data_IF_879581861848
#
_entry.id   IF_879581861848
#
_cell.length_a   1.000
_cell.length_b   1.000
_cell.length_c   1.000
_cell.angle_alpha   90.00
_cell.angle_beta   90.00
_cell.angle_gamma   90.00
#
_symmetry.space_group_name_H-M   'P 1'
#
loop_
_entity.id
_entity.type
_entity.pdbx_description
1 polymer ?
#
# COMPACT_ATOMS: atom_id res chain seq x y z
N UNK A 1 28.56 -6.84 -5.11
CA UNK A 1 27.29 -7.41 -4.57
C UNK A 1 26.56 -7.41 -3.44
N UNK A 2 27.20 -7.57 -2.18
CA UNK A 2 26.89 -6.86 -1.01
C UNK A 2 26.18 -5.59 -1.01
N UNK A 3 26.36 -4.50 -1.45
CA UNK A 3 25.93 -3.47 -1.31
C UNK A 3 24.27 -2.97 -1.78
N UNK A 4 24.11 -3.80 -2.47
CA UNK A 4 22.24 -3.69 -2.92
C UNK A 4 21.43 -4.14 -1.60
N UNK A 5 21.74 -5.24 -0.74
CA UNK A 5 20.97 -5.58 -0.27
C UNK A 5 21.14 -4.92 1.08
N UNK A 6 21.08 -4.05 1.75
CA UNK A 6 21.52 -2.56 2.53
C UNK A 6 20.57 -1.67 2.26
N UNK A 7 20.36 -1.92 0.69
CA UNK A 7 19.42 -0.33 0.28
C UNK A 7 18.01 -1.18 -0.02
N UNK A 8 17.54 -2.01 -0.11
CA UNK A 8 16.23 -2.73 -0.08
C UNK A 8 15.74 -2.21 1.03
N UNK A 9 14.65 -1.49 1.26
CA UNK A 9 13.50 -1.28 1.75
C UNK A 9 13.00 -2.54 2.68
N UNK A 10 13.24 -2.79 3.99
CA UNK A 10 12.92 -4.16 4.60
C UNK A 10 11.25 -4.30 3.96
N UNK A 11 10.89 -4.95 3.49
CA UNK A 11 10.03 -5.34 2.78
C UNK A 11 8.64 -5.72 3.86
N UNK A 12 9.41 -6.38 5.16
CA UNK A 12 8.35 -6.10 6.13
C UNK A 12 7.97 -4.96 6.58
N UNK A 13 9.26 -4.23 6.90
CA UNK A 13 8.55 -2.79 6.71
C UNK A 13 8.07 -1.82 6.00
N UNK A 14 8.22 -2.61 5.06
CA UNK A 14 6.95 -1.66 3.36
C UNK A 14 5.59 -2.16 3.91
N UNK A 15 5.46 -3.36 4.13
CA UNK A 15 3.97 -3.88 4.55
C UNK A 15 3.35 -3.43 5.35
N UNK A 16 3.82 -3.17 6.80
CA UNK A 16 3.90 -2.60 8.24
C UNK A 16 3.31 -1.00 7.70
N UNK A 17 3.97 -0.66 6.91
CA UNK A 17 3.96 1.37 6.55
C UNK A 17 2.30 1.23 5.79
N UNK A 18 2.28 0.47 5.21
CA UNK A 18 1.00 -0.07 4.25
C UNK A 18 0.02 -0.02 5.05
N UNK A 19 -0.12 -1.12 6.25
CA UNK A 19 -0.71 -1.02 7.21
C UNK A 19 -1.29 -0.11 8.20
N UNK A 20 -0.14 0.92 8.04
CA UNK A 20 -0.34 1.90 8.87
C UNK A 20 -1.25 3.06 8.09
N UNK A 21 -0.97 3.42 7.05
CA UNK A 21 -1.69 3.99 6.11
C UNK A 21 -2.53 3.85 5.76
N UNK A 22 -3.54 2.56 5.16
CA UNK A 22 -4.52 1.93 5.26
C UNK A 22 -5.34 2.88 6.64
N UNK A 23 -4.88 2.34 7.92
CA UNK A 23 -5.55 2.22 9.36
C UNK A 23 -5.46 3.89 9.15
N UNK A 24 -4.81 4.80 9.21
CA UNK A 24 -4.79 6.22 9.37
C UNK A 24 -5.91 6.83 8.21
N UNK A 25 -5.89 6.45 6.99
CA UNK A 25 -6.92 7.45 6.53
C UNK A 25 -8.50 6.52 6.66
N UNK A 26 -8.70 5.17 7.11
CA UNK A 26 -9.97 4.83 7.62
C UNK A 26 -10.58 5.44 8.69
N UNK A 27 -9.21 6.04 9.50
CA UNK A 27 -9.76 7.06 10.70
C UNK A 27 -9.99 8.67 10.30
N UNK A 28 -8.86 9.02 9.24
CA UNK A 28 -8.87 10.18 8.44
C UNK A 28 -10.34 10.31 7.88
N UNK A 29 -11.32 9.28 7.68
CA UNK A 29 -12.52 9.20 6.73
C UNK A 29 -13.25 9.89 8.17
N UNK A 30 -13.47 9.07 9.15
CA UNK A 30 -14.11 9.40 10.29
C UNK A 30 -14.13 10.95 10.62
N UNK A 31 -12.73 11.50 11.04
CA UNK A 31 -12.45 12.44 11.99
C UNK A 31 -11.69 13.73 11.00
N UNK A 32 -11.53 13.00 10.15
CA UNK A 32 -10.65 13.62 9.51
C UNK A 32 -11.42 15.36 8.43
N UNK A 33 -12.38 15.08 8.46
CA UNK A 33 -13.10 16.08 8.08
C UNK A 33 -13.14 18.00 8.93
N UNK A 34 -13.35 16.93 10.13
CA UNK A 34 -13.54 18.16 11.07
C UNK A 34 -12.68 18.50 12.05
N UNK A 35 -11.30 17.63 11.86
CA UNK A 35 -10.45 18.22 11.89
C UNK A 35 -9.70 19.01 11.14
N UNK A 36 -9.64 18.56 9.97
CA UNK A 36 -8.78 19.91 8.74
C UNK A 36 -9.59 21.06 8.58
N UNK A 37 -11.34 20.90 9.29
CA UNK A 37 -12.02 22.21 8.51
C UNK A 37 -11.25 23.41 9.89
N UNK A 38 -11.70 22.59 11.35
CA UNK A 38 -11.05 23.33 12.41
C UNK A 38 -9.73 23.99 12.00
N UNK A 39 -8.22 23.17 11.62
CA UNK A 39 -7.27 24.08 11.23
C UNK A 39 -7.44 24.80 9.89
N UNK A 40 -8.40 24.66 8.80
CA UNK A 40 -8.31 25.63 7.49
C UNK A 40 -8.70 26.73 8.22
N UNK A 41 -9.93 26.90 9.14
CA UNK A 41 -10.95 28.14 9.46
C UNK A 41 -9.74 28.77 10.09
N UNK A 42 -8.62 28.03 11.41
CA UNK A 42 -7.69 29.03 12.07
C UNK A 42 -6.88 29.79 11.35
N UNK A 43 -6.14 29.01 10.14
CA UNK A 43 -5.46 29.06 8.77
C UNK A 43 -5.91 30.80 8.27
N UNK A 44 -7.21 30.70 7.83
CA UNK A 44 -7.54 31.83 7.39
C UNK A 44 -7.49 32.95 8.09
N UNK A 45 -7.97 32.73 9.53
CA UNK A 45 -8.37 33.83 10.76
C UNK A 45 -6.86 34.25 11.04
N UNK A 46 -5.68 33.72 10.75
CA UNK A 46 -4.65 33.86 10.82
C UNK A 46 -4.21 34.94 9.50
N UNK A 47 -4.37 34.51 8.41
CA UNK A 47 -4.56 34.99 7.32
C UNK A 47 -5.48 36.68 7.21
N UNK A 48 -6.26 36.81 7.87
CA UNK A 48 -7.18 37.87 8.24
C UNK A 48 -8.28 37.67 6.93
N UNK A 49 -8.72 36.10 6.64
CA UNK A 49 -9.35 36.18 5.06
C UNK A 49 -10.99 35.37 6.39
N UNK A 50 -11.91 35.53 5.79
CA UNK A 50 -13.07 34.94 6.03
C UNK A 50 -13.25 33.68 5.98
N UNK A 51 -13.08 32.61 6.81
CA UNK A 51 -13.57 31.20 6.18
C UNK A 51 -14.85 30.70 6.04
N UNK A 52 -15.37 31.58 4.81
CA UNK A 52 -16.72 30.76 4.46
C UNK A 52 -16.11 29.84 2.83
N UNK A 53 -17.39 28.89 2.71
CA UNK A 53 -17.44 28.05 1.67
C UNK A 53 -17.87 29.01 0.23
N UNK A 54 -17.29 29.12 -0.61
CA UNK A 54 -17.50 30.39 -1.33
C UNK A 54 -19.06 29.05 -2.79
N UNK A 55 -19.50 29.56 -3.32
CA UNK A 55 -20.40 28.83 -4.41
C UNK A 55 -19.45 28.58 -5.56
N UNK A 56 -19.32 27.44 -6.24
CA UNK A 56 -18.50 27.54 -7.65
C UNK A 56 -19.47 28.30 -8.64
N UNK A 57 -18.60 28.92 -9.35
CA UNK A 57 -19.15 29.33 -10.91
C UNK A 57 -20.33 29.12 -11.56
N UNK A 58 -20.08 27.60 -11.97
CA UNK A 58 -20.80 26.72 -12.79
C UNK A 58 -21.56 26.02 -12.35
N UNK A 59 -21.83 26.06 -11.14
CA UNK A 59 -23.48 24.45 -11.27
C UNK A 59 -24.65 25.33 -10.92
N UNK A 60 -25.13 25.35 -11.62
CA UNK A 60 -26.69 25.47 -11.84
C UNK A 60 -27.41 24.21 -11.26
N UNK A 61 -27.48 23.94 -10.32
CA UNK A 61 -27.76 22.62 -9.31
C UNK A 61 -28.75 23.49 -8.35
N UNK A 62 -30.49 22.69 -8.23
CA UNK A 62 -30.69 22.61 -6.94
C UNK A 62 -30.15 22.11 -5.52
N UNK A 63 -29.36 22.89 -5.13
CA UNK A 63 -28.37 22.71 -3.89
C UNK A 63 -29.47 22.22 -2.75
N UNK A 64 -29.36 21.08 -2.55
CA UNK A 64 -30.20 20.67 -1.11
C UNK A 64 -29.27 20.75 0.06
N UNK A 65 -28.32 20.44 -0.32
CA UNK A 65 -27.32 20.53 1.06
C UNK A 65 -26.67 21.39 1.43
N UNK A 66 -26.32 22.07 2.53
CA UNK A 66 -25.50 23.22 2.36
C UNK A 66 -23.84 23.01 1.60
N UNK A 67 -22.90 24.19 1.22
CA UNK A 67 -22.16 24.06 0.55
C UNK A 67 -21.18 23.25 1.09
N UNK A 68 -20.93 23.44 2.61
CA UNK A 68 -20.20 22.76 3.31
C UNK A 68 -20.66 21.06 3.01
N UNK A 69 -21.58 20.92 3.66
CA UNK A 69 -21.64 19.44 3.63
C UNK A 69 -21.63 18.74 2.27
N UNK A 70 -21.73 19.68 1.02
CA UNK A 70 -21.76 18.63 -0.47
C UNK A 70 -20.02 18.84 -0.71
N UNK A 71 -19.56 19.99 0.09
CA UNK A 71 -17.91 19.49 -0.09
C UNK A 71 -17.71 18.52 0.96
N UNK A 72 -18.12 18.13 1.99
CA UNK A 72 -17.97 16.73 2.59
C UNK A 72 -17.72 15.75 1.72
N UNK A 73 -19.31 15.58 1.34
CA UNK A 73 -19.49 14.52 0.45
C UNK A 73 -19.04 14.13 -1.03
N UNK A 74 -19.36 15.09 -1.09
CA UNK A 74 -18.77 15.35 -2.87
C UNK A 74 -17.23 15.36 -3.00
N UNK A 75 -16.48 15.69 -2.14
CA UNK A 75 -15.17 16.03 -2.33
C UNK A 75 -14.18 15.01 -1.42
N UNK A 76 -14.75 15.65 -0.04
CA UNK A 76 -13.63 15.27 1.05
C UNK A 76 -13.71 13.28 0.98
N UNK A 77 -14.61 13.10 1.62
CA UNK A 77 -14.96 11.44 1.32
C UNK A 77 -14.85 10.88 0.42
N UNK A 78 -15.32 11.37 -0.99
CA UNK A 78 -14.91 10.50 -1.81
C UNK A 78 -13.72 10.47 -1.85
N UNK A 79 -12.89 11.48 -1.98
CA UNK A 79 -11.17 11.29 -2.11
C UNK A 79 -10.68 10.42 -1.17
N UNK A 80 -11.30 10.76 -0.21
CA UNK A 80 -10.37 9.67 1.24
C UNK A 80 -10.73 8.48 0.85
N UNK A 81 -12.18 7.94 0.00
CA UNK A 81 -12.81 6.24 0.29
C UNK A 81 -12.02 5.85 -1.08
N UNK A 82 -11.52 6.80 -2.10
CA UNK A 82 -10.92 6.36 -3.43
C UNK A 82 -9.40 6.16 -3.22
N UNK A 83 -8.54 6.95 -2.23
CA UNK A 83 -7.33 6.72 -1.58
C UNK A 83 -7.78 5.02 -0.42
N UNK A 84 -8.39 5.01 0.04
CA UNK A 84 -8.59 3.86 1.63
C UNK A 84 -8.43 2.85 0.13
N UNK A 85 -9.59 2.77 -0.99
CA UNK A 85 -9.89 2.12 -2.04
C UNK A 85 -8.42 1.59 -2.74
N UNK A 86 -7.62 2.20 -3.36
CA UNK A 86 -6.78 1.98 -3.97
C UNK A 86 -5.55 1.33 -3.40
N UNK A 87 -5.39 2.20 -1.91
CA UNK A 87 -4.31 1.35 -0.95
C UNK A 87 -4.55 -0.13 -0.58
N UNK A 88 -6.10 -0.42 -0.37
CA UNK A 88 -6.28 -1.62 -0.43
C UNK A 88 -5.76 -2.68 -1.24
N UNK A 89 -6.35 -2.20 -2.38
CA UNK A 89 -6.02 -3.27 -3.72
C UNK A 89 -4.35 -3.28 -4.10
N UNK A 90 -3.84 -2.42 -3.61
CA UNK A 90 -2.39 -2.36 -3.43
C UNK A 90 -1.78 -3.18 -2.31
N UNK A 91 -2.06 -3.43 -1.74
CA UNK A 91 -1.55 -4.19 -0.37
C UNK A 91 -2.53 -5.50 -0.83
N UNK A 92 -3.47 -6.15 -0.85
CA UNK A 92 -4.16 -7.25 -1.61
C UNK A 92 -2.74 -8.00 -2.83
N UNK A 93 -2.31 -7.08 -3.23
CA UNK A 93 -0.91 -7.16 -4.51
C UNK A 93 0.15 -7.47 -4.15
N UNK A 94 0.45 -6.04 -3.13
CA UNK A 94 1.89 -6.82 -2.36
C UNK A 94 1.58 -7.81 -1.58
N UNK A 95 0.51 -8.81 -0.50
CA UNK A 95 0.56 -9.85 -0.07
C UNK A 95 0.76 -11.47 -0.92
N UNK A 96 0.11 -10.95 -2.03
CA UNK A 96 0.14 -11.77 -3.05
C UNK A 96 1.85 -12.00 -3.82
N UNK A 97 2.31 -10.69 -4.05
CA UNK A 97 3.67 -10.75 -3.89
C UNK A 97 4.86 -11.26 -3.45
N UNK A 98 4.71 -10.73 -2.21
CA UNK A 98 5.39 -11.49 -0.78
C UNK A 98 5.13 -13.25 -0.79
N UNK A 99 3.92 -13.40 -1.11
CA UNK A 99 3.65 -14.86 -0.49
C UNK A 99 4.17 -15.33 -1.67
N UNK A 100 4.38 -15.03 -2.88
CA UNK A 100 5.56 -15.61 -4.44
C UNK A 100 6.83 -15.15 -3.82
N UNK A 101 7.57 -13.84 -3.80
CA UNK A 101 8.84 -13.80 -4.28
C UNK A 101 9.80 -13.52 -2.32
N UNK A 102 8.63 -13.20 -1.11
CA UNK A 102 9.15 -12.56 0.13
C UNK A 102 10.05 -13.56 0.82
N UNK A 103 10.35 -14.65 0.24
CA UNK A 103 11.77 -15.68 0.85
C UNK A 103 12.53 -15.61 0.18
N UNK A 104 12.49 -14.67 -0.70
CA UNK A 104 13.94 -14.19 -2.09
C UNK A 104 14.27 -12.82 -0.86
N UNK A 105 13.71 -11.75 -0.82
CA UNK A 105 14.10 -10.63 0.01
C UNK A 105 14.55 -10.27 0.88
N UNK A 106 14.84 -11.54 1.73
CA UNK A 106 15.62 -11.34 3.13
C UNK A 106 16.64 -12.55 3.09
N UNK A 107 17.47 -12.48 3.40
CA UNK A 107 18.60 -13.12 3.59
C UNK A 107 18.07 -13.91 5.15
N UNK A 108 17.62 -13.21 6.15
CA UNK A 108 17.31 -14.16 7.67
C UNK A 108 16.22 -15.15 7.26
N UNK A 109 15.00 -14.34 6.29
CA UNK A 109 14.07 -15.55 5.98
C UNK A 109 14.55 -16.37 5.48
N UNK A 110 15.39 -16.56 4.24
CA UNK A 110 16.11 -17.32 3.11
C UNK A 110 16.70 -18.48 4.45
N UNK A 111 17.61 -17.93 5.30
CA UNK A 111 18.59 -19.13 6.02
C UNK A 111 18.15 -19.41 7.33
N UNK A 112 16.53 -18.82 7.11
CA UNK A 112 15.39 -19.66 8.14
C UNK A 112 14.72 -20.75 7.82
N UNK A 113 14.62 -20.60 6.51
CA UNK A 113 13.47 -22.20 5.85
C UNK A 113 14.51 -23.57 5.78
N UNK A 114 13.75 -24.28 6.21
CA UNK A 114 14.21 -25.66 5.85
C UNK A 114 14.12 -26.19 4.84
N UNK A 115 14.49 -27.39 4.25
CA UNK A 115 15.29 -27.56 3.15
C UNK A 115 13.48 -27.97 2.48
N UNK A 116 12.52 -28.64 3.22
CA UNK A 116 11.24 -28.65 3.11
C UNK A 116 10.60 -27.33 2.38
N UNK A 117 10.71 -26.56 3.15
CA UNK A 117 9.83 -25.32 2.72
C UNK A 117 10.35 -24.41 1.94
N UNK A 118 12.07 -24.42 1.79
CA UNK A 118 13.00 -23.45 0.83
C UNK A 118 12.44 -24.35 -0.83
N UNK A 119 12.21 -25.83 -0.44
CA UNK A 119 12.08 -25.99 -1.72
C UNK A 119 10.55 -26.09 -2.60
N UNK A 120 9.67 -26.12 -1.31
CA UNK A 120 8.01 -25.58 -1.49
C UNK A 120 8.09 -24.46 -2.33
N UNK A 121 8.77 -23.40 -1.79
CA UNK A 121 8.66 -22.21 -1.63
C UNK A 121 9.39 -21.74 -3.59
N UNK A 122 10.53 -22.79 -3.87
CA UNK A 122 10.81 -22.83 -4.88
C UNK A 122 9.90 -22.47 -5.89
N UNK A 123 9.08 -24.60 -5.97
CA UNK A 123 8.26 -24.71 -6.74
C UNK A 123 7.38 -23.63 -7.00
N UNK A 124 6.49 -23.07 -5.92
CA UNK A 124 5.69 -22.47 -6.01
C UNK A 124 5.78 -21.30 -7.11
N UNK A 125 7.05 -20.66 -7.43
CA UNK A 125 7.96 -19.60 -7.72
C UNK A 125 7.70 -19.90 -9.09
N UNK A 126 8.66 -20.93 -9.51
CA UNK A 126 8.06 -22.00 -10.79
C UNK A 126 6.93 -21.91 -11.34
N UNK A 127 5.51 -21.88 -10.13
CA UNK A 127 4.28 -22.41 -10.61
C UNK A 127 3.74 -20.87 -10.64
N UNK A 128 3.70 -20.15 -10.45
CA UNK A 128 3.56 -18.76 -10.15
C UNK A 128 4.19 -17.71 -11.89
N UNK A 129 5.48 -18.45 -11.97
CA UNK A 129 5.79 -17.82 -12.97
C UNK A 129 6.06 -18.81 -14.61
N UNK A 130 4.84 -19.39 -14.47
CA UNK A 130 4.77 -20.24 -15.85
C UNK A 130 3.35 -19.81 -16.31
N UNK A 131 3.97 -19.56 -17.97
CA UNK A 131 2.52 -19.59 -18.53
C UNK A 131 2.48 -20.50 -19.92
N UNK A 132 1.21 -21.34 -19.98
CA UNK A 132 0.96 -22.00 -20.33
C UNK A 132 1.94 -23.69 -20.43
N UNK A 133 2.76 -24.40 -20.83
CA UNK A 133 3.67 -25.42 -20.42
C UNK A 133 5.05 -24.53 -20.27
N UNK A 134 5.51 -23.19 -20.33
CA UNK A 134 6.95 -22.78 -20.08
C UNK A 134 6.95 -22.00 -18.90
N UNK A 135 7.68 -22.35 -17.70
CA UNK A 135 7.97 -21.48 -16.96
C UNK A 135 9.72 -20.45 -17.55
N UNK A 136 9.61 -19.55 -16.93
CA UNK A 136 10.79 -18.67 -16.79
C UNK A 136 11.68 -19.38 -15.73
N UNK A 137 11.67 -20.21 -15.12
CA UNK A 137 12.46 -20.68 -13.76
C UNK A 137 12.14 -22.04 -13.73
N UNK A 138 13.42 -23.18 -13.00
CA UNK A 138 13.10 -24.24 -12.78
C UNK A 138 13.30 -24.06 -10.89
N UNK A 139 12.15 -24.50 -10.67
CA UNK A 139 12.15 -24.44 -9.26
C UNK A 139 13.30 -25.38 -8.55
N UNK A 140 13.70 -26.70 -8.97
CA UNK A 140 14.34 -27.58 -8.56
C UNK A 140 16.13 -26.87 -8.52
N UNK A 141 16.27 -26.39 -9.73
CA UNK A 141 17.69 -25.79 -10.29
C UNK A 141 18.23 -24.71 -8.86
N UNK A 142 16.65 -23.53 -8.93
CA UNK A 142 16.50 -23.15 -7.72
C UNK A 142 16.96 -23.21 -6.50
N UNK A 143 16.16 -24.30 -5.84
CA UNK A 143 16.61 -24.98 -4.68
C UNK A 143 17.88 -24.91 -4.21
N UNK A 144 18.33 -26.07 -5.79
CA UNK A 144 19.56 -26.30 -5.14
C UNK A 144 20.70 -25.21 -5.23
N UNK A 145 20.76 -23.95 -5.71
CA UNK A 145 21.29 -22.79 -5.83
C UNK A 145 21.11 -22.21 -4.79
N UNK A 146 19.80 -21.46 -4.12
CA UNK A 146 19.62 -21.08 -2.73
C UNK A 146 19.85 -21.80 -1.84
N UNK A 147 20.19 -22.83 -2.20
CA UNK A 147 20.92 -24.20 -0.89
C UNK A 147 22.40 -23.35 -0.43
N UNK A 148 22.98 -23.46 -1.58
CA UNK A 148 24.58 -22.88 -1.76
C UNK A 148 24.28 -21.84 -0.62
N UNK A 149 23.65 -20.37 -1.06
CA UNK A 149 23.86 -19.44 -0.28
C UNK A 149 23.23 -19.69 0.93
N UNK A 150 22.53 -20.42 1.26
CA UNK A 150 22.13 -20.37 3.13
C UNK A 150 23.63 -20.68 3.81
N UNK A 151 24.62 -21.32 3.12
CA UNK A 151 25.72 -21.83 3.48
C UNK A 151 27.06 -20.53 4.07
N UNK A 152 26.56 -19.83 3.20
CA UNK A 152 27.57 -18.48 2.90
C UNK A 152 27.05 -17.58 4.36
#
# INVERSE_FOLDING_TARGET
MYNVLKYLLDFDVAIDQLRGLVSFFKTYREEGFTSTMISAKEIALEMNIEPIFRKKRNVDNEITRSLEESFRVDYFLYIVEQAIFSLQNRFEQFEVYENIFGFLFSGKKLRSLDDENLKKYCLKLECSLKHNTHSDINGLDLFSELKIEQQI
#
